data_IF_008788787432
#
_entry.id   IF_008788787432
#
_cell.length_a   1.000
_cell.length_b   1.000
_cell.length_c   1.000
_cell.angle_alpha   90.00
_cell.angle_beta   90.00
_cell.angle_gamma   90.00
#
_symmetry.space_group_name_H-M   'P 1'
#
loop_
_entity.id
_entity.type
_entity.pdbx_description
1 polymer ?
#
# COMPACT_ATOMS: atom_id res chain seq x y z
N UNK A 1 -25.97 -2.81 5.03
CA UNK A 1 -25.09 -1.68 5.23
C UNK A 1 -24.96 -1.42 4.04
N UNK A 2 -24.84 -0.07 3.38
CA UNK A 2 -25.50 0.46 2.15
C UNK A 2 -24.34 -0.06 1.34
N UNK A 3 -24.75 -0.04 -0.52
CA UNK A 3 -23.82 -0.80 -1.39
C UNK A 3 -23.18 0.41 -2.15
N UNK A 4 -22.56 1.45 -1.34
CA UNK A 4 -21.42 2.77 -2.10
C UNK A 4 -20.35 3.17 -1.18
N UNK A 5 -19.99 2.31 -0.26
CA UNK A 5 -18.86 2.51 0.62
C UNK A 5 -17.54 2.62 0.00
N UNK A 6 -17.15 4.07 -0.27
CA UNK A 6 -15.86 4.34 -0.78
C UNK A 6 -14.67 3.56 -0.08
N UNK A 7 -13.71 2.67 -1.40
CA UNK A 7 -12.72 1.86 -0.63
C UNK A 7 -11.57 3.01 -1.10
N UNK A 8 -11.11 3.38 -0.11
CA UNK A 8 -9.75 3.92 0.26
C UNK A 8 -8.75 3.21 0.36
N UNK A 9 -7.39 3.05 -0.84
CA UNK A 9 -6.24 2.18 -0.75
C UNK A 9 -4.63 3.18 -0.40
N UNK A 10 -4.11 3.10 0.13
CA UNK A 10 -2.64 3.43 0.09
C UNK A 10 -1.90 2.42 -0.69
N UNK A 11 -0.87 2.99 -1.36
CA UNK A 11 -0.32 2.59 -2.26
C UNK A 11 1.92 2.80 -2.21
N UNK A 12 2.40 2.27 -1.55
CA UNK A 12 3.75 2.93 -1.57
C UNK A 12 4.93 2.35 -2.27
N UNK A 13 5.67 3.48 -2.71
CA UNK A 13 6.80 3.07 -3.84
C UNK A 13 7.84 3.22 -2.95
N UNK A 14 8.73 1.98 -2.35
CA UNK A 14 10.08 1.97 -1.59
C UNK A 14 11.22 2.10 -2.37
N UNK A 15 11.34 3.68 -2.36
CA UNK A 15 12.89 3.92 -3.47
C UNK A 15 14.42 3.65 -2.11
N UNK A 16 15.17 3.25 -2.95
CA UNK A 16 16.54 2.80 -2.26
C UNK A 16 17.47 2.93 -3.69
N UNK A 17 18.80 3.61 -3.30
CA UNK A 17 19.75 3.50 -4.33
C UNK A 17 19.44 3.67 -5.94
N UNK A 18 18.56 3.90 -6.02
CA UNK A 18 17.87 3.95 -7.56
C UNK A 18 17.09 2.92 -7.96
N UNK A 19 16.75 1.63 -6.72
CA UNK A 19 15.91 0.72 -6.94
C UNK A 19 14.66 0.94 -6.50
N UNK A 20 13.86 0.50 -6.56
CA UNK A 20 12.00 0.03 -6.04
C UNK A 20 11.97 -1.42 -5.32
N UNK A 21 11.48 -1.29 -4.18
CA UNK A 21 10.80 -2.69 -3.30
C UNK A 21 9.55 -3.03 -4.28
N UNK A 22 9.25 -4.08 -4.77
CA UNK A 22 8.16 -4.56 -4.99
C UNK A 22 7.52 -6.02 -4.20
N UNK A 23 7.17 -6.34 -4.17
CA UNK A 23 6.11 -7.69 -3.21
C UNK A 23 5.33 -8.46 -4.34
N UNK A 24 5.59 -9.73 -4.50
CA UNK A 24 4.96 -10.61 -5.63
C UNK A 24 4.23 -10.98 -4.67
N UNK A 25 2.80 -11.30 -5.53
CA UNK A 25 1.35 -11.17 -5.21
C UNK A 25 1.15 -12.76 -4.62
N UNK A 26 0.93 -13.27 -3.49
CA UNK A 26 0.55 -14.71 -3.12
C UNK A 26 -0.90 -14.96 -3.56
N UNK A 27 -2.19 -14.27 -3.67
CA UNK A 27 -3.71 -14.21 -3.82
C UNK A 27 -3.38 -15.15 -5.19
N UNK A 28 -3.95 -16.13 -4.71
CA UNK A 28 -4.38 -17.08 -6.18
C UNK A 28 -4.73 -16.27 -7.37
N UNK A 29 -5.82 -14.92 -7.81
CA UNK A 29 -6.34 -14.18 -8.67
C UNK A 29 -5.31 -13.03 -9.62
N UNK A 30 -3.85 -13.27 -8.70
CA UNK A 30 -2.89 -12.34 -8.89
C UNK A 30 -1.59 -13.15 -8.75
N UNK A 31 -1.53 -14.46 -8.59
CA UNK A 31 0.10 -14.94 -8.12
C UNK A 31 0.91 -14.97 -8.64
N UNK A 32 2.13 -14.65 -8.55
CA UNK A 32 3.19 -14.48 -9.10
C UNK A 32 3.22 -12.83 -9.84
N UNK A 33 2.27 -11.96 -10.17
CA UNK A 33 2.18 -10.37 -10.22
C UNK A 33 3.32 -10.04 -9.10
N UNK A 34 4.06 -8.94 -9.84
CA UNK A 34 4.54 -7.97 -8.93
C UNK A 34 3.82 -6.64 -8.64
N UNK A 35 3.30 -6.43 -7.44
CA UNK A 35 2.47 -4.93 -7.07
C UNK A 35 4.04 -3.75 -5.89
N UNK A 36 2.93 -2.96 -5.84
CA UNK A 36 3.76 -2.25 -4.56
C UNK A 36 2.75 -2.38 -3.29
N UNK A 37 4.15 -2.54 -1.66
CA UNK A 37 3.01 -2.73 -0.50
C UNK A 37 1.74 -1.51 -0.78
N UNK A 38 0.71 -2.25 -0.40
CA UNK A 38 -0.45 -1.68 -0.11
C UNK A 38 -1.58 -2.14 0.31
N UNK A 39 -2.37 -1.40 0.61
CA UNK A 39 -3.99 -1.87 1.62
C UNK A 39 -4.98 -1.10 1.74
N UNK A 40 -6.11 -1.35 2.31
CA UNK A 40 -6.87 -0.77 2.74
C UNK A 40 -6.73 0.27 3.73
N UNK A 41 -7.64 1.58 3.56
CA UNK A 41 -7.92 2.18 4.98
C UNK A 41 -8.67 1.89 5.88
N UNK A 42 -8.10 1.46 7.33
CA UNK A 42 -8.82 0.85 8.14
C UNK A 42 -9.77 2.12 8.81
N UNK A 43 -10.44 1.94 9.98
CA UNK A 43 -11.61 2.75 10.28
C UNK A 43 -10.70 3.56 11.52
N UNK A 44 -10.54 4.91 11.74
CA UNK A 44 -9.88 5.34 12.44
C UNK A 44 -8.58 5.56 11.91
N UNK A 45 -8.28 4.79 11.14
CA UNK A 45 -6.68 5.45 9.99
C UNK A 45 -6.81 7.11 9.33
N UNK A 46 -5.40 7.73 9.40
CA UNK A 46 -5.19 8.42 8.50
C UNK A 46 -4.32 7.72 7.21
N UNK A 47 -4.59 8.07 6.53
CA UNK A 47 -4.29 7.79 4.70
C UNK A 47 -2.49 7.16 5.06
N UNK A 48 -1.60 7.96 5.85
CA UNK A 48 -0.38 8.27 6.00
C UNK A 48 0.14 6.39 7.33
N UNK A 49 -1.04 6.86 8.09
CA UNK A 49 -0.96 5.15 8.78
C UNK A 49 -1.11 4.36 8.08
N UNK A 50 -2.04 4.07 7.40
CA UNK A 50 -2.18 2.85 6.79
C UNK A 50 -1.29 2.56 6.02
N UNK A 51 -0.32 3.89 4.70
CA UNK A 51 0.32 3.13 4.14
C UNK A 51 1.59 2.75 5.12
N UNK A 52 2.07 3.30 5.77
CA UNK A 52 3.18 3.00 7.18
C UNK A 52 2.60 1.65 7.63
N UNK A 53 1.49 1.39 7.74
CA UNK A 53 0.96 0.17 8.45
C UNK A 53 1.09 -1.17 7.28
N UNK A 54 0.39 -0.74 6.44
CA UNK A 54 0.47 -1.65 5.01
C UNK A 54 1.82 -1.51 4.92
N UNK A 55 3.21 -1.41 4.29
CA UNK A 55 4.61 -1.50 4.36
C UNK A 55 5.11 -2.03 5.23
N UNK A 56 5.34 -2.83 6.50
CA UNK A 56 5.52 -2.96 7.41
C UNK A 56 4.54 -4.31 7.83
N UNK A 57 3.66 -4.95 7.66
CA UNK A 57 2.89 -5.83 7.60
C UNK A 57 3.28 -6.81 6.49
N UNK A 58 3.48 -6.03 5.23
CA UNK A 58 4.03 -7.01 4.12
C UNK A 58 5.52 -7.15 3.89
N UNK A 59 5.91 -6.21 4.59
CA UNK A 59 7.45 -6.15 4.04
C UNK A 59 8.21 -6.49 5.35
N UNK A 60 7.90 -6.41 6.27
CA UNK A 60 8.85 -5.84 7.86
C UNK A 60 9.59 -4.51 8.08
N UNK A 61 9.67 -3.48 6.72
CA UNK A 61 10.33 -2.72 6.76
C UNK A 61 9.58 -1.49 7.93
N UNK A 62 10.33 -0.65 8.30
CA UNK A 62 10.30 0.65 8.93
C UNK A 62 10.45 1.49 7.98
N UNK A 63 9.38 2.48 7.22
CA UNK A 63 9.42 3.35 6.83
C UNK A 63 8.89 4.86 7.16
N UNK A 64 9.45 6.31 6.32
CA UNK A 64 9.33 7.35 6.94
C UNK A 64 8.57 8.09 5.22
N UNK A 65 7.01 8.51 4.97
CA UNK A 65 6.94 8.92 3.98
C UNK A 65 7.44 10.35 3.87
N UNK A 66 7.80 10.58 2.44
CA UNK A 66 8.54 11.76 2.25
C UNK A 66 7.39 12.47 0.80
N UNK A 67 6.61 12.26 0.15
CA UNK A 67 5.68 13.06 -0.87
C UNK A 67 4.56 11.94 -1.22
N UNK A 68 3.32 12.23 -1.51
CA UNK A 68 2.55 11.70 -2.27
C UNK A 68 2.26 12.09 -3.97
N UNK A 69 2.64 11.03 -4.74
CA UNK A 69 2.88 11.27 -5.81
C UNK A 69 1.75 11.00 -6.76
N UNK A 70 0.73 10.34 -6.22
CA UNK A 70 -0.77 10.65 -6.90
C UNK A 70 -2.19 10.26 -6.22
N UNK A 71 -3.05 10.89 -6.65
CA UNK A 71 -4.41 9.92 -6.58
C UNK A 71 -4.76 10.00 -7.59
N UNK A 72 -5.55 8.79 -7.52
CA UNK A 72 -6.16 7.95 -8.61
C UNK A 72 -8.00 7.51 -8.48
N UNK A 73 -8.85 7.98 -9.31
CA UNK A 73 -10.48 7.57 -8.86
C UNK A 73 -10.62 6.14 -9.27
#
# INVERSE_FOLDING_TARGET
MNSEENIIVASVSVLRNGEVFMIQEKKASAYGLWNFPSGRREAGEDLAETAVREVKEETGLDVRLKVVTGVYP
#
